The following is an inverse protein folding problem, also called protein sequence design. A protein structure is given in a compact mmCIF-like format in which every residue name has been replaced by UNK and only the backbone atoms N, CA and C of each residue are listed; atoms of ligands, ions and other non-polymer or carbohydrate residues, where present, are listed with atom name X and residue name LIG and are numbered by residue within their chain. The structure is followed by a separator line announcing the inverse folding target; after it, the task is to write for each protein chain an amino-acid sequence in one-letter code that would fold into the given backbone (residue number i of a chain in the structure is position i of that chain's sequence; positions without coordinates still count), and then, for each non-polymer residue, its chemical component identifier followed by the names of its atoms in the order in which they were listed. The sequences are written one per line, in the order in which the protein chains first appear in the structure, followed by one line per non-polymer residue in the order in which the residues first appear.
data_IF_401153175331
#
_entry.id   IF_401153175331
#
_cell.length_a   1.000
_cell.length_b   1.000
_cell.length_c   1.000
_cell.angle_alpha   90.00
_cell.angle_beta   90.00
_cell.angle_gamma   90.00
#
_symmetry.space_group_name_H-M   'P 1'
#
loop_
_entity.id
_entity.type
_entity.pdbx_description
1 polymer ?
#
# COMPACT_ATOMS: atom_id res chain seq x y z
N UNK A 1 18.33 6.25 -7.05
CA UNK A 1 17.46 6.18 -7.62
C UNK A 1 16.51 4.48 -7.95
N UNK A 2 17.87 3.45 -7.69
CA UNK A 2 17.81 2.15 -7.53
C UNK A 2 16.85 1.86 -6.02
N UNK A 3 16.29 2.20 -5.26
CA UNK A 3 15.60 1.92 -3.98
C UNK A 3 14.14 2.03 -4.32
N UNK A 4 13.83 3.15 -5.44
CA UNK A 4 12.87 3.40 -5.94
C UNK A 4 12.29 2.12 -6.56
N UNK A 5 12.89 1.25 -7.44
CA UNK A 5 12.97 0.06 -8.35
C UNK A 5 12.54 -0.94 -7.45
N UNK A 6 13.10 -1.04 -6.74
CA UNK A 6 13.34 -2.30 -5.23
C UNK A 6 12.09 -1.90 -4.60
N UNK A 7 11.45 -1.07 -4.18
CA UNK A 7 10.23 -0.91 -3.67
C UNK A 7 8.80 -1.60 -4.78
N UNK A 8 9.04 -0.67 -6.28
CA UNK A 8 8.18 -0.79 -6.82
C UNK A 8 7.92 -2.47 -7.50
N UNK A 9 8.91 -2.95 -7.51
CA UNK A 9 8.87 -4.59 -8.38
C UNK A 9 8.40 -5.18 -7.11
N UNK A 10 8.94 -5.05 -5.72
CA UNK A 10 8.46 -5.56 -4.92
C UNK A 10 6.90 -5.50 -4.19
N UNK A 11 6.31 -4.32 -4.33
CA UNK A 11 4.95 -3.68 -4.89
C UNK A 11 3.84 -4.92 -5.71
N UNK A 12 4.58 -4.26 -6.85
CA UNK A 12 3.89 -5.36 -8.04
C UNK A 12 3.94 -6.83 -8.21
N UNK A 13 5.41 -7.77 -7.33
CA UNK A 13 5.19 -8.76 -7.23
C UNK A 13 3.81 -8.94 -5.76
N UNK A 14 3.92 -8.64 -4.86
CA UNK A 14 2.82 -8.75 -3.94
C UNK A 14 1.31 -8.53 -4.56
N UNK A 15 1.18 -7.37 -5.14
CA UNK A 15 0.04 -7.27 -5.76
C UNK A 15 -0.43 -7.93 -6.61
N UNK A 16 0.60 -8.40 -7.87
CA UNK A 16 0.37 -9.75 -8.89
C UNK A 16 -0.16 -11.24 -8.14
N UNK A 17 0.98 -11.31 -7.41
CA UNK A 17 0.26 -12.44 -6.19
C UNK A 17 -1.01 -12.65 -5.59
N UNK A 18 -1.55 -11.40 -5.11
CA UNK A 18 -3.02 -10.85 -4.57
C UNK A 18 -3.97 -11.80 -5.62
N UNK A 19 -3.61 -10.41 -7.11
CA UNK A 19 -4.68 -11.06 -8.14
C UNK A 19 -4.53 -12.14 -8.76
N UNK A 20 -3.62 -13.04 -8.29
CA UNK A 20 -3.75 -14.52 -8.98
C UNK A 20 -4.31 -14.96 -8.18
N UNK A 21 -4.12 -14.65 -6.95
CA UNK A 21 -4.69 -15.68 -5.78
C UNK A 21 -6.43 -15.07 -5.87
N UNK A 22 -6.80 -14.22 -6.36
CA UNK A 22 -8.18 -13.79 -6.32
C UNK A 22 -8.38 -12.94 -4.86
N UNK A 23 -7.36 -12.46 -4.01
CA UNK A 23 -7.29 -11.89 -2.54
C UNK A 23 -7.43 -10.24 -3.11
N UNK A 24 -7.00 -9.89 -4.38
CA UNK A 24 -7.18 -8.48 -4.49
C UNK A 24 -7.91 -8.27 -5.54
N UNK A 25 -8.90 -7.47 -5.70
CA UNK A 25 -10.07 -7.19 -7.02
C UNK A 25 -8.90 -6.65 -8.27
N UNK A 26 -9.28 -6.62 -9.40
CA UNK A 26 -8.61 -6.03 -10.67
C UNK A 26 -7.99 -7.10 -11.48
N UNK A 27 -7.49 -6.82 -12.83
CA UNK A 27 -6.90 -7.39 -13.53
C UNK A 27 -5.34 -6.90 -13.86
N UNK A 28 -5.27 -4.89 -13.75
CA UNK A 28 -4.30 -4.36 -14.31
C UNK A 28 -3.78 -4.42 -12.91
N UNK A 29 -2.88 -5.20 -12.83
CA UNK A 29 -1.51 -5.31 -11.95
C UNK A 29 -0.77 -3.75 -11.57
N UNK A 30 -0.49 -3.17 -12.53
CA UNK A 30 0.46 -2.03 -13.18
C UNK A 30 -0.85 -0.75 -12.15
N UNK A 31 -1.91 -0.70 -12.76
CA UNK A 31 -2.47 0.66 -11.72
C UNK A 31 -2.95 0.05 -10.53
N UNK A 32 -2.73 -1.02 -9.98
CA UNK A 32 -2.90 -1.21 -8.22
C UNK A 32 -1.45 -1.26 -7.74
N UNK A 33 -0.52 -1.16 -8.46
CA UNK A 33 0.51 -1.28 -7.34
C UNK A 33 0.58 0.22 -7.61
N UNK A 34 0.51 0.69 -8.92
CA UNK A 34 0.82 2.29 -8.61
C UNK A 34 -0.20 3.12 -7.38
N UNK A 35 -1.60 2.38 -7.17
CA UNK A 35 -2.52 3.16 -6.15
C UNK A 35 -1.67 2.45 -4.76
N UNK A 36 -1.13 1.62 -4.81
CA UNK A 36 -0.69 1.24 -3.24
C UNK A 36 0.55 1.66 -2.72
N UNK A 37 1.56 1.80 -3.73
CA UNK A 37 2.86 2.96 -3.82
C UNK A 37 2.30 4.64 -3.46
N UNK A 38 1.26 4.57 -3.95
CA UNK A 38 0.57 6.20 -3.82
C UNK A 38 0.15 6.34 -2.65
N UNK A 39 -0.77 5.16 -1.81
CA UNK A 39 -0.97 5.46 -0.85
C UNK A 39 0.26 5.14 0.42
N UNK A 40 0.91 4.73 0.36
CA UNK A 40 1.93 4.25 1.04
C UNK A 40 2.66 5.41 1.31
N UNK A 41 3.10 6.49 0.18
CA UNK A 41 3.81 7.34 -0.09
C UNK A 41 3.30 8.73 0.76
N UNK A 42 1.47 8.64 0.37
CA UNK A 42 0.68 9.35 1.09
C UNK A 42 0.77 9.28 2.54
N UNK A 43 1.18 8.43 3.06
CA UNK A 43 1.06 8.42 4.21
C UNK A 43 2.21 8.60 5.05
N UNK A 44 3.17 8.48 4.43
CA UNK A 44 4.41 8.80 4.90
C UNK A 44 4.52 10.68 4.71
N UNK A 45 4.37 11.14 3.87
CA UNK A 45 4.08 12.25 3.55
C UNK A 45 3.58 12.98 4.35
N UNK A 46 2.12 12.03 4.92
CA UNK A 46 1.31 12.78 6.88
C UNK A 46 2.17 12.44 7.92
N UNK A 47 2.58 11.73 8.06
CA UNK A 47 3.76 11.30 9.43
C UNK A 47 4.46 12.40 9.00
N UNK A 48 5.43 12.77 7.96
CA UNK A 48 6.52 13.76 8.26
C UNK A 48 5.88 15.41 8.29
N UNK A 49 4.58 15.37 7.76
CA UNK A 49 4.18 16.40 8.50
C UNK A 49 3.75 16.89 10.03
N UNK A 50 3.57 15.48 10.73
CA UNK A 50 3.35 15.43 12.11
C UNK A 50 4.48 15.26 13.39
N UNK A 51 5.25 16.66 13.48
CA UNK A 51 6.77 16.35 14.40
C UNK A 51 6.80 15.86 15.37
N UNK A 52 5.35 15.67 16.29
CA UNK A 52 5.06 15.15 17.52
C UNK A 52 5.22 13.87 17.26
N UNK A 53 4.69 12.88 16.08
CA UNK A 53 4.80 11.29 16.17
C UNK A 53 5.32 10.56 16.61
N UNK A 54 5.11 10.02 18.08
CA UNK A 54 6.46 8.74 18.03
C UNK A 54 5.64 7.32 17.62
N UNK A 55 6.73 6.32 17.69
CA UNK A 55 6.63 5.08 16.93
C UNK A 55 5.44 4.10 16.72
N UNK A 56 4.34 4.62 17.96
CA UNK A 56 3.49 3.34 17.89
C UNK A 56 2.05 4.82 17.15
N UNK A 57 2.37 5.75 17.22
CA UNK A 57 1.22 6.34 16.65
C UNK A 57 1.83 6.18 14.74
N UNK A 58 2.96 6.35 14.72
CA UNK A 58 3.66 6.47 13.17
C UNK A 58 3.51 5.10 12.47
N UNK A 59 3.83 4.11 12.98
CA UNK A 59 2.68 2.45 12.95
C UNK A 59 1.48 2.25 12.57
N UNK A 60 0.68 2.75 13.65
CA UNK A 60 -0.69 3.03 13.43
C UNK A 60 -1.80 3.94 12.63
N UNK A 61 -0.96 4.94 11.59
CA UNK A 61 -1.11 5.80 11.07
C UNK A 61 -0.71 5.17 9.36
N UNK A 62 -0.22 4.18 9.66
CA UNK A 62 0.53 2.93 8.39
C UNK A 62 -0.40 2.16 8.18
N UNK A 63 -1.02 1.52 9.31
CA UNK A 63 -2.41 0.57 9.44
C UNK A 63 -3.41 0.90 8.80
N UNK A 64 -3.67 2.57 9.37
CA UNK A 64 -5.21 2.37 9.02
C UNK A 64 -4.71 2.96 7.52
N UNK A 65 -3.58 3.50 6.90
CA UNK A 65 -3.71 4.02 5.60
C UNK A 65 -3.99 2.64 4.23
N UNK A 66 -3.37 1.13 5.46
CA UNK A 66 -3.08 0.29 4.74
C UNK A 66 -4.25 -0.38 4.83
N UNK A 67 -5.25 -0.41 6.17
CA UNK A 67 -6.61 -0.96 5.87
C UNK A 67 -7.36 -0.17 5.03
N UNK A 68 -7.76 1.12 5.39
CA UNK A 68 -7.94 1.77 3.88
C UNK A 68 -7.78 1.45 2.27
N UNK A 69 -6.66 1.08 2.23
CA UNK A 69 -6.58 0.94 0.66
C UNK A 69 -7.28 -0.69 0.73
N UNK A 70 -6.99 -1.40 1.90
CA UNK A 70 -7.90 -2.91 1.10
C UNK A 70 -8.88 -2.70 1.52
N UNK A 71 -9.58 -2.11 2.54
CA UNK A 71 -10.93 -1.44 1.94
C UNK A 71 -11.33 -1.21 0.24
N UNK A 72 -10.89 -1.31 -0.39
CA UNK A 72 -11.23 -0.67 -1.46
C UNK A 72 -10.99 -1.82 -2.89
N UNK A 73 -9.82 -2.38 -2.03
CA UNK A 73 -9.02 -3.65 -3.24
C UNK A 73 -9.48 -4.86 -2.69
N UNK A 74 -9.21 -4.97 -1.58
CA UNK A 74 -9.47 -6.70 -1.10
C UNK A 74 -10.99 -7.19 -1.47
N UNK A 75 -10.70 -8.33 -2.27
CA UNK A 75 -12.28 -9.23 -2.49
C UNK A 75 -13.27 -9.97 -1.32
N UNK A 76 -14.31 -9.66 -1.37
CA UNK A 76 -14.93 -9.94 0.06
C UNK A 76 -15.08 -11.38 0.04
N UNK A 77 -13.83 -12.13 0.63
CA UNK A 77 -13.63 -13.33 0.43
C UNK A 77 -14.23 -13.82 1.79
N UNK A 78 -15.77 -14.20 2.33
CA UNK A 78 -16.03 -15.18 3.39
C UNK A 78 -15.69 -16.09 3.74
#
# INVERSE_FOLDING_TARGET
MEIYKVISNAIKEIVKRGVDQQTLKGDDVESLSFAVMAMLSGATQLCLTMPHLNGDEYAALHINAIKMLLSGIATDTE
#
